data_IF_127193945846
#
_entry.id   IF_127193945846
#
_cell.length_a   1.000
_cell.length_b   1.000
_cell.length_c   1.000
_cell.angle_alpha   90.00
_cell.angle_beta   90.00
_cell.angle_gamma   90.00
#
_symmetry.space_group_name_H-M   'P 1'
#
loop_
_entity.id
_entity.type
_entity.pdbx_description
1 polymer ?
#
# COMPACT_ATOMS: atom_id res chain seq x y z
N UNK A 1 -20.14 -7.28 2.44
CA UNK A 1 -20.61 -6.84 1.10
C UNK A 1 -21.47 -5.25 1.46
N UNK A 2 -20.73 -4.10 0.76
CA UNK A 2 -21.42 -2.89 1.19
C UNK A 2 -21.90 -1.97 -0.36
N UNK A 3 -22.74 -1.63 -0.02
CA UNK A 3 -23.25 -0.84 -1.39
C UNK A 3 -22.43 0.61 -1.44
N UNK A 4 -22.08 1.16 -2.36
CA UNK A 4 -21.40 2.56 -2.47
C UNK A 4 -22.15 3.51 -3.51
N UNK A 5 -21.93 4.89 -3.19
CA UNK A 5 -22.77 5.65 -3.68
C UNK A 5 -23.06 5.67 -5.02
N UNK A 6 -22.31 4.80 -5.90
CA UNK A 6 -21.83 4.94 -6.87
C UNK A 6 -22.43 3.75 -8.04
N UNK A 7 -23.48 3.01 -6.60
CA UNK A 7 -24.39 1.82 -7.33
C UNK A 7 -23.57 0.36 -7.39
N UNK A 8 -21.66 0.31 -7.55
CA UNK A 8 -21.01 -0.85 -7.01
C UNK A 8 -21.10 -1.45 -5.62
N UNK A 9 -21.22 -2.89 -6.08
CA UNK A 9 -20.85 -3.19 -4.88
C UNK A 9 -19.09 -3.65 -4.53
N UNK A 10 -19.20 -3.22 -2.83
CA UNK A 10 -17.69 -3.81 -2.64
C UNK A 10 -18.01 -5.22 -1.72
N UNK A 11 -16.76 -5.91 -1.73
CA UNK A 11 -16.92 -7.40 -1.02
C UNK A 11 -15.83 -7.34 -1.21
N UNK A 12 -15.77 -8.32 0.10
CA UNK A 12 -14.32 -8.39 1.09
C UNK A 12 -14.57 -10.27 0.97
N UNK A 13 -13.16 -10.55 0.01
CA UNK A 13 -13.46 -11.76 0.04
C UNK A 13 -12.61 -12.67 1.41
N UNK A 14 -12.76 -14.19 1.48
CA UNK A 14 -12.49 -14.65 2.69
C UNK A 14 -11.24 -15.53 2.37
N UNK A 15 -10.52 -15.78 1.01
CA UNK A 15 -10.02 -16.40 0.21
C UNK A 15 -9.74 -16.12 -1.08
N UNK A 16 -8.47 -16.50 -1.54
CA UNK A 16 -8.12 -16.19 -3.08
C UNK A 16 -9.03 -17.02 -3.62
N UNK A 17 -9.13 -18.23 -3.23
CA UNK A 17 -10.04 -18.97 -4.53
C UNK A 17 -11.37 -18.12 -4.92
N UNK A 18 -11.70 -17.76 -3.66
CA UNK A 18 -12.96 -16.76 -3.91
C UNK A 18 -12.88 -15.56 -4.82
N UNK A 19 -11.58 -14.86 -4.51
CA UNK A 19 -11.33 -13.81 -5.34
C UNK A 19 -11.40 -14.29 -7.11
N UNK A 20 -10.14 -15.38 -7.15
CA UNK A 20 -10.14 -16.30 -8.55
C UNK A 20 -11.91 -16.24 -9.43
N UNK A 21 -12.58 -17.30 -8.55
CA UNK A 21 -14.34 -17.60 -8.76
C UNK A 21 -14.43 -16.30 -9.37
N UNK A 22 -14.79 -15.01 -8.45
CA UNK A 22 -15.57 -13.85 -8.56
C UNK A 22 -14.73 -13.07 -9.92
N UNK A 23 -13.56 -13.02 -10.19
CA UNK A 23 -12.55 -12.46 -11.67
C UNK A 23 -13.08 -13.24 -12.78
N UNK A 24 -13.71 -14.14 -12.49
CA UNK A 24 -13.85 -15.04 -13.99
C UNK A 24 -15.69 -14.62 -14.29
N UNK A 25 -16.46 -14.00 -13.21
CA UNK A 25 -17.74 -14.16 -13.25
C UNK A 25 -17.86 -12.60 -14.18
N UNK A 26 -18.26 -12.80 -15.17
CA UNK A 26 -18.60 -11.97 -16.62
C UNK A 26 -19.89 -11.37 -16.11
N UNK A 27 -20.96 -11.85 -16.21
CA UNK A 27 -22.63 -12.03 -15.86
C UNK A 27 -23.16 -12.33 -14.36
N UNK A 28 -24.09 -11.42 -14.04
CA UNK A 28 -25.21 -12.05 -12.39
C UNK A 28 -26.44 -12.25 -13.23
N UNK A 29 -26.82 -13.35 -13.54
CA UNK A 29 -27.96 -13.78 -14.57
C UNK A 29 -27.71 -12.86 -16.05
N UNK A 30 -28.65 -12.20 -16.62
CA UNK A 30 -28.77 -11.55 -17.68
C UNK A 30 -28.10 -9.91 -17.47
N UNK A 31 -27.47 -10.09 -16.58
CA UNK A 31 -26.93 -8.55 -16.14
C UNK A 31 -25.21 -8.65 -16.57
N UNK A 32 -24.76 -7.98 -17.96
CA UNK A 32 -23.30 -8.05 -17.00
C UNK A 32 -22.75 -7.37 -16.39
N UNK A 33 -21.40 -8.12 -15.15
CA UNK A 33 -20.73 -7.15 -14.22
C UNK A 33 -19.10 -7.21 -14.62
N UNK A 34 -18.50 -6.47 -14.08
CA UNK A 34 -16.77 -6.63 -14.00
C UNK A 34 -16.95 -6.26 -12.72
N UNK A 35 -15.75 -7.46 -12.44
CA UNK A 35 -15.08 -7.73 -11.27
C UNK A 35 -13.59 -7.18 -11.11
N UNK A 36 -13.52 -6.04 -10.42
CA UNK A 36 -11.91 -5.06 -10.29
C UNK A 36 -11.48 -5.39 -9.19
N UNK A 37 -10.25 -5.75 -8.56
CA UNK A 37 -10.01 -5.39 -7.73
C UNK A 37 -10.01 -3.82 -6.71
N UNK A 38 -10.39 -3.28 -5.96
CA UNK A 38 -10.35 -2.02 -5.26
C UNK A 38 -9.24 -1.69 -5.35
N UNK A 39 -9.15 -0.51 -5.65
CA UNK A 39 -7.93 0.55 -5.92
C UNK A 39 -6.93 0.89 -5.24
N UNK A 40 -7.84 1.13 -3.54
CA UNK A 40 -6.83 1.40 -2.51
C UNK A 40 -7.11 0.60 -1.44
N UNK A 41 -8.23 -0.49 -1.00
CA UNK A 41 -8.35 -0.67 0.47
C UNK A 41 -7.31 -2.05 0.33
N UNK A 42 -7.00 -2.55 -0.68
CA UNK A 42 -5.79 -3.93 -0.86
C UNK A 42 -4.78 -3.77 -0.34
N UNK A 43 -4.74 -2.38 -0.45
CA UNK A 43 -3.33 -1.65 0.17
C UNK A 43 -3.23 -0.65 1.42
N UNK A 44 -1.96 -0.70 1.98
CA UNK A 44 -1.98 -0.06 3.27
C UNK A 44 -0.53 0.69 3.06
N UNK A 45 -0.70 1.76 3.76
CA UNK A 45 0.78 2.66 3.55
C UNK A 45 1.23 3.19 5.10
N UNK A 46 2.16 3.04 5.44
CA UNK A 46 3.28 3.23 6.58
C UNK A 46 4.50 4.58 6.36
N UNK A 47 4.34 5.42 6.88
CA UNK A 47 6.01 5.69 7.48
C UNK A 47 6.49 4.97 8.35
N UNK A 48 7.99 5.25 7.73
CA UNK A 48 8.67 4.68 8.63
C UNK A 48 10.37 6.01 9.06
N UNK A 49 10.79 5.77 10.04
CA UNK A 49 11.65 6.91 10.42
C UNK A 49 13.12 6.10 10.60
N UNK A 50 13.92 5.97 9.48
CA UNK A 50 14.89 4.98 9.97
C UNK A 50 16.08 5.92 9.45
N UNK A 51 17.28 6.18 9.91
CA UNK A 51 18.29 6.68 9.19
C UNK A 51 19.04 5.97 8.55
N UNK A 52 19.20 4.33 8.26
CA UNK A 52 19.79 3.35 7.43
C UNK A 52 19.06 3.37 6.67
N UNK A 53 18.15 3.83 6.14
CA UNK A 53 17.57 3.65 5.23
C UNK A 53 17.54 5.39 4.83
N UNK A 54 18.46 5.95 4.93
CA UNK A 54 18.33 7.48 3.95
C UNK A 54 19.25 7.06 2.69
N UNK A 55 20.11 6.37 2.74
CA UNK A 55 20.40 5.92 1.57
C UNK A 55 20.90 4.85 0.66
N UNK A 56 19.28 4.69 1.17
CA UNK A 56 18.94 3.39 0.50
C UNK A 56 17.74 3.96 -0.58
N UNK A 57 17.87 3.69 -1.93
CA UNK A 57 17.01 4.19 -3.13
C UNK A 57 15.84 3.49 -2.87
N UNK A 58 14.71 3.58 -3.79
CA UNK A 58 13.06 3.30 -3.13
C UNK A 58 13.13 1.87 -4.02
N UNK A 59 14.21 2.01 -5.08
CA UNK A 59 14.04 0.31 -5.55
C UNK A 59 14.63 -0.78 -4.79
N UNK A 60 16.11 -0.75 -3.81
CA UNK A 60 16.53 -1.32 -2.95
C UNK A 60 15.40 -1.59 -2.17
N UNK A 61 14.90 -0.81 -1.21
CA UNK A 61 13.98 -0.64 -0.11
C UNK A 61 12.75 -1.78 -0.78
N UNK A 62 12.13 -1.40 -1.74
CA UNK A 62 11.40 -2.54 -2.20
C UNK A 62 11.61 -3.69 -2.26
N UNK A 63 13.09 -4.45 -3.14
CA UNK A 63 13.88 -5.32 -3.03
C UNK A 63 13.61 -6.01 -1.94
N UNK A 64 14.39 -5.43 -0.90
CA UNK A 64 14.57 -6.11 0.61
C UNK A 64 13.49 -6.23 0.90
N UNK A 65 12.54 -5.30 1.27
CA UNK A 65 11.01 -5.72 1.24
C UNK A 65 9.75 -6.82 1.25
N UNK A 66 9.97 -7.12 -0.16
CA UNK A 66 9.64 -7.22 -0.86
C UNK A 66 8.91 -8.89 -0.47
N UNK A 67 9.21 -9.52 0.55
CA UNK A 67 8.99 -10.54 1.35
C UNK A 67 7.72 -10.04 2.28
N UNK A 68 7.93 -9.11 2.79
CA UNK A 68 6.94 -8.39 3.63
C UNK A 68 5.64 -7.79 3.47
N UNK A 69 5.57 -7.95 1.58
CA UNK A 69 4.43 -7.22 0.78
C UNK A 69 4.66 -5.64 0.55
N UNK A 70 5.90 -5.30 0.74
CA UNK A 70 5.89 -3.86 0.49
C UNK A 70 5.86 -3.85 -1.33
N UNK A 71 5.34 -2.90 -2.08
CA UNK A 71 5.47 -3.02 -3.30
C UNK A 71 5.42 -1.46 -4.21
N UNK A 72 5.91 -0.33 -2.81
CA UNK A 72 6.31 0.87 -3.40
C UNK A 72 6.88 1.48 -2.09
N UNK A 73 7.97 2.18 -2.44
CA UNK A 73 8.58 3.00 -1.18
C UNK A 73 8.60 4.33 -2.16
N UNK A 74 8.23 5.45 -1.14
CA UNK A 74 8.75 7.09 -1.21
C UNK A 74 9.85 7.30 -0.66
N UNK A 75 10.64 7.69 -0.96
CA UNK A 75 11.54 9.03 0.17
C UNK A 75 11.54 10.23 0.33
N UNK A 76 10.80 10.88 1.37
CA UNK A 76 9.99 11.92 1.61
C UNK A 76 11.64 12.53 1.58
N UNK A 77 11.15 14.36 0.65
CA UNK A 77 12.11 15.02 0.86
C UNK A 77 11.07 16.29 0.93
N UNK A 78 12.01 16.83 2.00
CA UNK A 78 11.70 18.48 2.22
C UNK A 78 12.53 19.44 1.20
N UNK A 79 11.73 20.70 1.37
CA UNK A 79 11.87 21.68 0.30
C UNK A 79 13.02 23.13 1.55
N UNK A 80 13.80 22.82 1.00
CA UNK A 80 14.30 24.04 2.36
C UNK A 80 15.46 24.98 1.20
N UNK A 81 15.08 25.89 1.42
CA UNK A 81 15.51 27.07 0.69
C UNK A 81 15.83 27.15 -0.79
N UNK A 82 14.79 26.30 -1.24
CA UNK A 82 14.86 26.01 -2.88
C UNK A 82 14.69 24.57 -3.09
N UNK A 83 15.83 24.28 -2.34
CA UNK A 83 16.27 22.54 -2.43
C UNK A 83 16.04 21.67 -1.91
N UNK A 84 15.34 20.44 -2.91
CA UNK A 84 14.59 19.08 -1.85
C UNK A 84 15.86 18.54 -1.29
N UNK A 85 15.63 18.37 0.24
CA UNK A 85 16.69 17.59 0.98
C UNK A 85 16.06 16.30 1.51
N UNK A 86 16.65 15.11 0.88
CA UNK A 86 16.41 14.10 1.48
C UNK A 86 16.30 13.83 2.93
N UNK A 87 15.10 13.27 3.66
CA UNK A 87 15.10 12.66 4.78
C UNK A 87 15.01 10.96 5.40
N UNK A 88 15.22 11.10 6.42
CA UNK A 88 15.22 9.69 7.12
C UNK A 88 13.63 8.79 7.17
N UNK A 89 12.79 9.41 6.43
CA UNK A 89 11.56 9.24 6.23
C UNK A 89 11.29 8.71 4.86
N UNK A 90 10.68 6.99 5.13
CA UNK A 90 10.39 6.91 3.85
C UNK A 90 8.60 6.29 4.16
N UNK A 91 8.11 6.70 3.11
CA UNK A 91 6.42 5.95 2.81
C UNK A 91 6.65 4.56 2.22
N UNK A 92 5.96 3.66 3.23
CA UNK A 92 6.34 2.34 2.27
C UNK A 92 4.94 2.06 1.84
N UNK A 93 4.46 1.29 0.86
CA UNK A 93 3.12 0.83 0.30
C UNK A 93 2.90 -0.75 0.45
N UNK A 94 2.50 -1.13 1.72
CA UNK A 94 2.08 -2.80 1.10
C UNK A 94 1.03 -3.58 0.40
N UNK A 95 1.16 -4.36 -0.16
CA UNK A 95 0.01 -4.90 -1.51
C UNK A 95 -0.75 -5.86 -0.20
N UNK A 96 -1.35 -5.30 0.73
CA UNK A 96 -2.39 -6.09 1.96
C UNK A 96 -2.59 -4.91 2.34
N UNK A 97 -4.19 -5.07 2.68
CA UNK A 97 -5.29 -3.90 3.42
C UNK A 97 -4.81 -3.30 5.18
N UNK A 98 -4.22 -4.19 5.45
CA UNK A 98 -3.35 -4.36 6.90
C UNK A 98 -2.20 -3.84 7.58
N UNK A 99 -1.91 -2.95 7.72
CA UNK A 99 -0.59 -2.31 8.15
C UNK A 99 0.07 -3.68 9.23
N UNK A 100 1.47 -4.10 9.12
CA UNK A 100 2.23 -4.42 10.25
C UNK A 100 2.13 -3.26 11.60
N UNK A 101 2.70 -3.69 12.34
CA UNK A 101 3.09 -3.67 13.42
C UNK A 101 4.67 -2.92 13.42
N UNK A 102 5.43 -4.02 12.86
CA UNK A 102 6.85 -3.39 12.16
C UNK A 102 7.61 -4.18 11.20
N UNK A 103 8.53 -3.68 10.42
CA UNK A 103 9.08 -4.30 9.37
C UNK A 103 10.59 -4.65 9.91
N UNK A 104 11.22 -5.56 8.82
CA UNK A 104 12.79 -6.26 9.42
C UNK A 104 13.60 -6.34 7.71
N UNK A 105 14.32 -5.68 7.72
CA UNK A 105 15.42 -4.91 6.63
C UNK A 105 16.60 -5.74 7.16
N UNK A 106 17.33 -6.35 6.62
CA UNK A 106 18.32 -6.80 7.42
C UNK A 106 18.72 -7.27 8.61
N UNK A 107 19.66 -5.95 9.31
CA UNK A 107 19.65 -6.06 11.03
C UNK A 107 18.63 -5.12 11.45
N UNK A 108 17.80 -4.88 10.78
CA UNK A 108 17.23 -3.25 11.27
C UNK A 108 15.43 -3.67 11.51
N UNK A 109 15.01 -3.27 12.41
CA UNK A 109 13.97 -3.45 12.90
C UNK A 109 12.94 -2.33 13.52
N UNK A 110 12.42 -1.89 12.58
CA UNK A 110 11.26 -0.55 12.63
C UNK A 110 10.20 -0.74 12.84
N UNK A 111 9.58 -0.02 13.32
CA UNK A 111 8.24 0.05 14.08
C UNK A 111 7.52 1.29 13.23
N UNK A 112 6.38 0.44 12.21
CA UNK A 112 5.47 1.31 11.31
C UNK A 112 4.82 2.27 11.95
N UNK A 113 4.53 3.54 11.23
CA UNK A 113 3.44 4.46 11.78
C UNK A 113 2.48 4.31 10.41
N UNK A 114 0.86 4.84 10.72
CA UNK A 114 0.45 4.93 9.83
C UNK A 114 0.14 6.16 9.03
N UNK A 115 0.52 6.23 7.73
CA UNK A 115 0.57 7.35 6.95
C UNK A 115 -0.67 7.98 6.53
N UNK A 116 -0.64 9.01 7.25
CA UNK A 116 -1.35 10.56 6.89
C UNK A 116 -1.38 11.19 6.37
N UNK A 117 -2.16 11.38 4.77
CA UNK A 117 -2.20 12.02 3.84
C UNK A 117 -1.80 13.48 4.04
N UNK A 118 -0.85 14.41 3.51
CA UNK A 118 -0.99 16.15 3.71
C UNK A 118 -2.80 15.85 3.56
N UNK A 119 -2.89 17.48 4.22
CA UNK A 119 -4.15 18.05 3.95
C UNK A 119 -4.60 18.57 2.72
N UNK A 120 -5.74 17.60 2.03
CA UNK A 120 -5.88 18.64 1.04
C UNK A 120 -5.78 20.06 1.00
N UNK A 121 -5.25 20.76 -0.07
CA UNK A 121 -5.48 22.29 -0.51
C UNK A 121 -6.02 22.58 -1.26
#
# INVERSE_FOLDING_TARGET
MQKLQSGNLLIEAASKTQISVMQSIEKLGDFPIEVTPHRTLNYSRSVISEPDFFYCSETELIEELQSQKVCAAHCIKVKHNGSLIPTKHVILTFCRPELPKSIHAGYVYARVKPYVPNPLR
#
